data_IF_032337798746
#
_entry.id   IF_032337798746
#
_cell.length_a   1.000
_cell.length_b   1.000
_cell.length_c   1.000
_cell.angle_alpha   90.00
_cell.angle_beta   90.00
_cell.angle_gamma   90.00
#
_symmetry.space_group_name_H-M   'P 1'
#
loop_
_entity.id
_entity.type
_entity.pdbx_description
1 polymer ?
#
# COMPACT_ATOMS: atom_id res chain seq x y z
N UNK A 1 16.05 -5.87 -6.96
CA UNK A 1 14.94 -5.30 -7.09
C UNK A 1 14.64 -4.42 -5.77
N UNK A 2 14.31 -2.81 -6.02
CA UNK A 2 13.73 -1.96 -4.87
C UNK A 2 12.91 -2.54 -4.01
N UNK A 3 12.73 -2.25 -2.98
CA UNK A 3 11.91 -2.74 -1.87
C UNK A 3 11.26 -1.03 -1.11
N UNK A 4 10.15 -1.12 -1.57
CA UNK A 4 9.78 0.22 -0.76
C UNK A 4 9.07 0.21 0.40
N UNK A 5 8.64 1.13 1.42
CA UNK A 5 7.46 1.02 2.66
C UNK A 5 6.68 2.32 2.35
N UNK A 6 5.39 2.07 2.62
CA UNK A 6 4.21 2.88 2.47
C UNK A 6 3.60 2.75 3.95
N UNK A 7 3.62 4.24 4.29
CA UNK A 7 2.93 4.18 5.70
C UNK A 7 1.63 4.98 5.44
N UNK A 8 0.52 5.17 5.87
CA UNK A 8 -1.01 5.78 6.00
C UNK A 8 -1.76 5.34 7.17
N UNK A 9 -2.28 6.56 7.17
CA UNK A 9 -3.62 6.31 7.81
C UNK A 9 -4.73 5.64 7.01
N UNK A 10 -5.38 5.09 7.89
CA UNK A 10 -7.06 3.96 7.53
C UNK A 10 -7.89 4.34 8.84
N UNK A 11 -9.35 3.91 7.51
CA UNK A 11 -10.58 3.95 8.51
C UNK A 11 -10.80 3.00 9.56
N UNK A 12 -10.68 1.56 8.69
CA UNK A 12 -10.39 0.58 9.92
C UNK A 12 -9.13 -0.20 9.93
N UNK A 13 -8.40 -0.11 10.85
CA UNK A 13 -7.27 -1.27 10.71
C UNK A 13 -7.56 -2.88 10.24
N UNK A 14 -8.90 -3.57 10.89
CA UNK A 14 -9.02 -4.78 10.69
C UNK A 14 -10.09 -5.23 8.89
N UNK A 15 -10.18 -3.84 8.48
CA UNK A 15 -10.78 -4.37 7.20
C UNK A 15 -9.79 -4.24 6.27
N UNK A 16 -8.39 -3.53 6.21
CA UNK A 16 -7.30 -3.09 5.79
C UNK A 16 -6.60 -3.81 5.85
N UNK A 17 -6.20 -4.94 6.70
CA UNK A 17 -5.60 -5.84 6.86
C UNK A 17 -6.55 -6.87 6.56
N UNK A 18 -7.61 -6.88 6.54
CA UNK A 18 -8.73 -8.00 5.62
C UNK A 18 -8.77 -8.24 4.09
N UNK A 19 -8.18 -6.77 3.69
CA UNK A 19 -8.41 -7.18 2.30
C UNK A 19 -7.69 -7.75 1.43
N UNK A 20 -7.79 -8.23 0.30
CA UNK A 20 -7.48 -9.33 -0.84
C UNK A 20 -6.90 -8.07 -1.84
N UNK A 21 -7.36 -6.79 -2.01
CA UNK A 21 -7.66 -5.66 -3.19
C UNK A 21 -5.92 -5.43 -3.21
N UNK A 22 -4.96 -5.28 -1.99
CA UNK A 22 -3.39 -4.97 -2.30
C UNK A 22 -2.99 -5.68 -3.58
N UNK A 23 -2.56 -7.14 -2.84
CA UNK A 23 -2.22 -8.16 -3.36
C UNK A 23 -3.30 -8.44 -4.98
N UNK A 24 -4.31 -8.38 -5.12
CA UNK A 24 -5.15 -8.18 -6.60
C UNK A 24 -4.37 -7.17 -7.83
N UNK A 25 -4.24 -5.88 -7.33
CA UNK A 25 -3.87 -5.22 -7.98
C UNK A 25 -2.53 -5.20 -7.95
N UNK A 26 -1.85 -5.34 -7.22
CA UNK A 26 -0.25 -4.98 -7.21
C UNK A 26 0.17 -6.57 -7.81
N UNK A 27 0.20 -7.63 -7.47
CA UNK A 27 1.08 -8.64 -8.21
C UNK A 27 0.77 -8.48 -9.95
N UNK A 28 -0.08 -8.48 -10.45
CA UNK A 28 -0.14 -8.18 -12.08
C UNK A 28 1.21 -7.38 -12.67
N UNK A 29 1.32 -6.13 -11.49
CA UNK A 29 2.27 -5.06 -11.68
C UNK A 29 3.86 -5.57 -11.33
N UNK A 30 4.21 -6.67 -10.67
CA UNK A 30 5.71 -7.16 -10.15
C UNK A 30 5.87 -6.67 -9.12
N UNK A 31 4.74 -6.30 -7.95
CA UNK A 31 4.88 -6.43 -6.66
C UNK A 31 4.58 -7.78 -5.88
N UNK A 32 5.98 -7.87 -4.91
CA UNK A 32 6.17 -9.39 -4.42
C UNK A 32 6.28 -8.87 -2.85
N UNK A 33 5.91 -9.73 -2.08
CA UNK A 33 6.50 -10.13 -0.73
C UNK A 33 6.01 -8.79 0.03
N UNK A 34 4.44 -8.42 -0.26
CA UNK A 34 3.92 -7.38 0.35
C UNK A 34 3.79 -7.73 2.05
N UNK A 35 4.44 -7.16 3.11
CA UNK A 35 4.23 -7.47 4.31
C UNK A 35 3.06 -6.28 5.18
N UNK A 36 2.64 -6.70 5.98
CA UNK A 36 1.63 -5.39 6.63
C UNK A 36 1.79 -4.88 8.07
N UNK A 37 1.90 -3.80 8.58
CA UNK A 37 2.85 -3.26 9.17
C UNK A 37 1.36 -2.76 10.73
N UNK A 38 1.21 -3.26 11.55
CA UNK A 38 0.29 -1.60 12.55
C UNK A 38 1.10 -1.27 13.41
N UNK A 39 0.84 0.15 13.90
CA UNK A 39 1.63 0.65 14.93
C UNK A 39 0.82 0.52 16.31
N UNK A 40 0.98 0.00 17.09
CA UNK A 40 0.54 -0.18 18.38
C UNK A 40 0.17 0.37 19.49
N UNK A 41 0.43 1.71 19.06
CA UNK A 41 0.05 3.34 19.83
C UNK A 41 -0.91 3.61 19.22
N UNK A 42 -1.61 3.74 18.13
CA UNK A 42 -2.32 4.05 17.33
C UNK A 42 -3.05 3.02 16.23
N UNK A 43 -4.12 2.55 16.36
CA UNK A 43 -4.87 2.16 15.63
C UNK A 43 -5.06 2.36 14.25
N UNK A 44 -4.98 3.44 14.02
CA UNK A 44 -5.86 4.11 12.69
C UNK A 44 -4.35 4.10 11.76
N UNK A 45 -3.10 4.01 12.20
CA UNK A 45 -1.64 4.25 11.53
C UNK A 45 -1.10 2.64 11.38
N UNK A 46 -1.05 2.51 9.87
CA UNK A 46 -0.93 1.33 9.60
C UNK A 46 0.48 1.29 8.05
N UNK A 47 1.33 0.64 7.69
CA UNK A 47 2.19 0.44 6.85
C UNK A 47 2.46 -0.90 6.00
N UNK A 48 2.66 -0.80 5.26
CA UNK A 48 3.41 -1.74 4.34
C UNK A 48 5.09 -1.54 3.49
N UNK A 49 5.49 -2.74 3.58
CA UNK A 49 7.13 -3.06 2.76
C UNK A 49 6.39 -4.30 1.72
N UNK A 50 6.93 -3.59 0.80
CA UNK A 50 7.20 -4.91 -0.83
C UNK A 50 7.93 -4.12 -1.35
N UNK A 51 8.71 -5.61 -2.20
CA UNK A 51 9.24 -5.46 -3.30
C UNK A 51 9.06 -5.59 -4.45
N UNK A 52 9.95 -4.42 -5.43
CA UNK A 52 9.12 -4.11 -6.27
C UNK A 52 9.69 -4.29 -8.07
N UNK A 53 9.06 -5.03 -8.75
CA UNK A 53 10.09 -5.36 -9.91
C UNK A 53 10.47 -4.14 -10.90
N UNK A 54 9.42 -3.74 -11.57
CA UNK A 54 9.48 -2.28 -12.02
C UNK A 54 8.49 -1.38 -11.58
N UNK A 55 9.85 -0.45 -10.78
CA UNK A 55 9.21 1.64 -10.07
C UNK A 55 8.29 1.79 -10.85
N UNK A 56 8.66 2.08 -12.50
CA UNK A 56 7.95 2.81 -13.49
C UNK A 56 6.60 2.56 -13.53
N UNK A 57 6.13 0.59 -13.51
CA UNK A 57 4.85 0.30 -13.65
C UNK A 57 4.55 0.80 -12.26
N UNK A 58 4.79 0.76 -11.32
CA UNK A 58 4.23 0.89 -9.98
C UNK A 58 3.72 2.77 -9.93
N UNK A 59 4.70 3.06 -10.62
CA UNK A 59 4.65 4.60 -10.06
C UNK A 59 2.98 5.00 -11.23
N UNK A 60 3.22 4.60 -12.75
CA UNK A 60 1.91 5.05 -13.37
C UNK A 60 0.76 3.77 -12.84
N UNK A 61 0.69 2.88 -11.87
CA UNK A 61 -0.11 2.43 -11.32
C UNK A 61 -1.02 3.41 -10.68
N UNK A 62 -0.02 3.82 -9.42
CA UNK A 62 -0.31 4.76 -8.47
C UNK A 62 -1.03 6.25 -9.06
N UNK A 63 -0.85 6.40 -10.07
CA UNK A 63 -1.08 7.27 -10.71
C UNK A 63 -3.03 7.03 -11.38
N UNK A 64 -3.40 5.79 -11.23
CA UNK A 64 -4.53 5.70 -12.18
C UNK A 64 -5.71 5.59 -10.96
N UNK A 65 -7.17 5.43 -11.71
CA UNK A 65 -8.02 5.39 -10.96
C UNK A 65 -8.23 4.33 -10.46
N UNK A 66 -7.98 3.15 -10.91
CA UNK A 66 -7.94 1.72 -10.55
C UNK A 66 -6.96 1.78 -8.92
N UNK A 67 -6.06 2.47 -8.68
CA UNK A 67 -5.27 3.08 -7.57
C UNK A 67 -6.55 3.49 -6.92
N UNK A 68 -6.66 4.19 -6.61
CA UNK A 68 -7.40 5.28 -6.37
C UNK A 68 -8.69 4.61 -5.52
N UNK A 69 -9.35 4.37 -6.54
CA UNK A 69 -10.56 3.18 -6.52
C UNK A 69 -10.03 2.00 -5.09
N UNK A 70 -9.19 1.62 -5.48
CA UNK A 70 -8.73 0.34 -4.33
C UNK A 70 -8.05 0.59 -3.12
N UNK A 71 -7.63 1.89 -3.06
CA UNK A 71 -6.98 2.93 -1.92
C UNK A 71 -8.44 2.97 -1.13
N UNK A 72 -9.21 3.92 -2.12
CA UNK A 72 -10.65 4.25 -0.90
C UNK A 72 -11.83 3.09 -0.43
N UNK A 73 -11.44 1.42 -1.28
CA UNK A 73 -12.13 0.35 -0.73
C UNK A 73 -11.70 0.23 0.25
N UNK A 74 -10.05 0.23 0.65
CA UNK A 74 -9.55 -0.16 1.87
C UNK A 74 -9.82 0.87 2.86
N UNK A 75 -10.33 1.47 2.88
CA UNK A 75 -10.52 2.93 3.78
C UNK A 75 -9.01 3.74 3.95
N UNK A 76 -8.26 3.90 3.04
CA UNK A 76 -6.68 4.80 3.37
C UNK A 76 -7.22 5.73 2.94
N UNK A 77 -6.56 6.64 3.86
CA UNK A 77 -6.96 8.30 3.65
C UNK A 77 -5.62 8.81 3.13
N UNK A 78 -5.83 9.31 1.98
CA UNK A 78 -4.68 9.82 0.91
C UNK A 78 -4.24 10.70 1.43
N UNK A 79 -4.55 11.89 1.82
CA UNK A 79 -3.66 13.01 2.32
C UNK A 79 -2.74 12.59 3.20
N UNK A 80 -2.70 11.57 4.15
CA UNK A 80 -1.76 10.68 5.26
C UNK A 80 -0.73 9.97 4.40
N UNK A 81 -0.43 9.39 3.31
CA UNK A 81 0.40 8.88 2.73
C UNK A 81 1.93 9.29 2.23
N UNK A 82 2.78 8.16 3.32
CA UNK A 82 4.34 8.19 2.88
C UNK A 82 4.80 7.09 2.41
N UNK A 83 5.43 7.82 1.24
CA UNK A 83 6.22 6.85 0.36
C UNK A 83 7.67 7.22 0.58
N UNK A 84 8.48 5.55 1.14
CA UNK A 84 10.21 5.53 0.98
C UNK A 84 10.35 4.65 0.07
N UNK A 85 11.40 4.78 -0.72
CA UNK A 85 12.47 3.35 -1.18
C UNK A 85 13.43 3.50 -0.41
N UNK A 86 13.99 2.02 -0.29
CA UNK A 86 15.06 1.43 0.68
C UNK A 86 15.92 2.31 -0.61
N UNK A 87 17.10 2.69 0.72
CA UNK A 87 18.56 3.72 0.42
C UNK A 87 19.67 2.10 0.22
#
# INVERSE_FOLDING_TARGET
MPTIMICHDVKDTKHWLASPIRKQVLEPIGVTNIRTFTDPQNSNRVGLVMDVADMEKLMAFMQTKAAADAMASDGVLPETIMFLVQS
#
